data_IF_799817882128
#
_entry.id   IF_799817882128
#
_cell.length_a   1.000
_cell.length_b   1.000
_cell.length_c   1.000
_cell.angle_alpha   90.00
_cell.angle_beta   90.00
_cell.angle_gamma   90.00
#
_symmetry.space_group_name_H-M   'P 1'
#
loop_
_entity.id
_entity.type
_entity.pdbx_description
1 polymer ?
#
# COMPACT_ATOMS: atom_id res chain seq x y z
N UNK A 1 -2.95 -3.40 -14.21
CA UNK A 1 -2.68 -4.50 -12.94
C UNK A 1 -2.76 -3.43 -12.01
N UNK A 2 -3.24 -4.37 -10.90
CA UNK A 2 -3.34 -3.88 -9.04
C UNK A 2 -1.24 -3.83 -8.78
N UNK A 3 -1.67 -3.10 -7.80
CA UNK A 3 -0.34 -3.02 -6.67
C UNK A 3 -0.43 -4.62 -5.98
N UNK A 4 0.26 -5.31 -5.54
CA UNK A 4 0.87 -6.52 -4.85
C UNK A 4 0.23 -5.86 -3.26
N UNK A 5 -0.65 -7.16 -2.40
CA UNK A 5 -1.07 -6.82 -1.19
C UNK A 5 -0.38 -7.44 -0.63
N UNK A 6 -0.29 -8.60 -0.73
CA UNK A 6 -0.07 -10.32 -0.60
C UNK A 6 1.77 -11.18 -1.06
N UNK A 7 2.24 -11.65 -0.12
CA UNK A 7 3.45 -11.83 -0.15
C UNK A 7 3.87 -12.92 -1.62
N UNK A 8 2.44 -13.77 -1.92
CA UNK A 8 1.55 -14.84 -3.05
C UNK A 8 1.74 -14.05 -4.14
N UNK A 9 1.11 -12.84 -4.53
CA UNK A 9 0.99 -11.78 -5.29
C UNK A 9 3.02 -11.75 -5.65
N UNK A 10 3.64 -11.12 -4.65
CA UNK A 10 4.84 -10.97 -4.83
C UNK A 10 5.64 -11.63 -5.81
N UNK A 11 5.29 -13.56 -5.25
CA UNK A 11 5.82 -14.87 -5.80
C UNK A 11 5.53 -14.98 -7.06
N UNK A 12 4.06 -14.80 -7.40
CA UNK A 12 3.87 -14.32 -9.44
C UNK A 12 4.36 -13.70 -9.68
N UNK A 13 4.61 -11.96 -8.94
CA UNK A 13 6.23 -11.97 -10.03
C UNK A 13 7.46 -11.65 -9.79
N UNK A 14 7.61 -13.08 -9.06
CA UNK A 14 9.64 -13.23 -9.00
C UNK A 14 9.82 -11.98 -8.57
N UNK A 15 8.92 -11.21 -7.47
CA UNK A 15 9.66 -10.03 -6.73
C UNK A 15 10.08 -10.69 -5.06
N UNK A 16 11.45 -10.73 -5.15
CA UNK A 16 12.03 -11.03 -3.73
C UNK A 16 11.86 -10.15 -2.50
N UNK A 17 11.73 -8.47 -3.13
CA UNK A 17 11.67 -7.12 -1.90
C UNK A 17 10.89 -6.56 -2.69
N UNK A 18 10.36 -5.48 -2.08
CA UNK A 18 9.82 -3.94 -3.02
C UNK A 18 10.73 -2.87 -2.72
N UNK A 19 10.35 -2.49 -3.60
CA UNK A 19 11.05 -0.89 -3.06
C UNK A 19 10.60 -0.19 -2.47
N UNK A 20 9.36 0.30 -2.53
CA UNK A 20 8.58 0.94 -1.76
C UNK A 20 6.91 0.38 -1.58
N UNK A 21 7.12 0.75 0.13
CA UNK A 21 5.32 0.00 0.51
C UNK A 21 4.87 1.32 0.65
N UNK A 22 3.34 1.26 0.60
CA UNK A 22 2.47 2.47 0.66
C UNK A 22 1.71 1.82 1.61
N UNK A 23 1.31 2.60 2.76
CA UNK A 23 0.41 2.64 3.45
C UNK A 23 -0.71 3.41 3.73
N UNK A 24 -2.37 3.06 3.59
CA UNK A 24 -3.30 3.85 2.91
C UNK A 24 -4.08 3.42 4.04
N UNK A 25 -4.85 4.40 5.29
CA UNK A 25 -5.90 4.51 5.85
C UNK A 25 -7.02 4.48 5.46
N UNK A 26 -7.39 4.07 3.87
CA UNK A 26 -8.33 3.48 2.85
C UNK A 26 -8.21 2.37 2.90
N UNK A 27 -9.39 1.47 2.47
CA UNK A 27 -9.29 0.69 1.17
C UNK A 27 -8.71 0.93 -0.03
N UNK A 28 -7.70 -0.03 -0.74
CA UNK A 28 -6.92 -0.01 -1.84
C UNK A 28 -8.21 -0.04 -2.73
N UNK A 29 -8.72 1.47 -3.37
CA UNK A 29 -9.54 1.18 -4.47
C UNK A 29 -8.61 1.81 -5.73
N UNK A 30 -8.44 0.92 -6.81
CA UNK A 30 -7.93 1.07 -8.14
C UNK A 30 -8.50 2.11 -8.82
N UNK A 31 -8.43 3.30 -8.45
CA UNK A 31 -9.18 4.71 -8.85
C UNK A 31 -8.17 5.86 -9.16
N UNK A 32 -8.57 6.89 -10.23
CA UNK A 32 -7.65 8.41 -10.07
C UNK A 32 -8.04 9.06 -9.03
N UNK A 33 -8.62 8.84 -8.50
CA UNK A 33 -9.57 9.32 -7.01
C UNK A 33 -8.68 8.73 -5.74
N UNK A 34 -8.01 7.69 -6.27
CA UNK A 34 -7.40 7.51 -4.66
C UNK A 34 -5.34 7.94 -4.86
N UNK A 35 -5.25 8.65 -4.31
CA UNK A 35 -3.88 9.16 -4.39
C UNK A 35 -2.73 8.05 -4.36
N UNK A 36 -3.04 7.36 -3.60
CA UNK A 36 -2.06 6.25 -3.28
C UNK A 36 -1.96 5.09 -4.37
N UNK A 37 -3.43 4.76 -5.10
CA UNK A 37 -3.30 4.01 -6.11
C UNK A 37 -2.68 4.65 -7.48
N UNK A 38 -2.95 6.23 -7.82
CA UNK A 38 -2.15 6.91 -8.47
C UNK A 38 -0.58 7.06 -8.69
N UNK A 39 -0.25 6.77 -7.66
CA UNK A 39 1.46 7.24 -7.56
C UNK A 39 2.07 6.11 -7.27
N UNK A 40 1.38 5.07 -6.84
CA UNK A 40 1.87 3.63 -7.03
C UNK A 40 2.04 2.97 -8.04
N UNK A 41 1.01 3.22 -9.00
CA UNK A 41 0.83 3.09 -10.52
C UNK A 41 2.04 3.82 -11.10
N UNK A 42 2.34 5.25 -10.93
CA UNK A 42 3.01 6.09 -11.33
C UNK A 42 4.46 5.15 -11.31
N UNK A 43 4.81 4.83 -10.00
CA UNK A 43 6.09 4.19 -9.71
C UNK A 43 6.90 2.94 -10.52
N UNK A 44 5.63 2.14 -10.71
CA UNK A 44 5.87 0.71 -10.93
C UNK A 44 5.78 1.51 -12.39
N UNK A 45 4.89 2.43 -13.22
CA UNK A 45 5.63 2.65 -14.37
C UNK A 45 7.32 2.95 -14.76
N UNK A 46 7.87 3.59 -13.37
CA UNK A 46 9.07 4.18 -13.97
C UNK A 46 10.15 2.99 -12.86
N UNK A 47 9.54 1.66 -12.82
CA UNK A 47 10.76 0.82 -12.92
C UNK A 47 10.88 0.58 -11.19
N UNK A 48 10.00 0.88 -10.42
CA UNK A 48 10.13 0.68 -9.24
C UNK A 48 8.99 -0.51 -8.58
N UNK A 49 9.17 -1.21 -7.70
CA UNK A 49 9.02 -2.24 -7.04
C UNK A 49 7.67 -1.73 -5.73
N UNK A 50 6.38 -1.40 -6.35
CA UNK A 50 5.70 -1.37 -5.36
C UNK A 50 4.66 -2.11 -4.82
N UNK A 51 4.17 -2.11 -3.28
CA UNK A 51 3.16 -2.63 -2.61
C UNK A 51 2.31 -1.80 -2.07
N UNK A 52 0.93 -2.18 -1.59
CA UNK A 52 0.14 -1.66 -0.65
C UNK A 52 -0.42 -2.39 0.92
N UNK A 53 -0.72 -1.75 1.42
CA UNK A 53 -1.01 -2.26 2.68
C UNK A 53 -2.08 -1.07 2.97
N UNK A 54 -3.24 -1.78 2.91
CA UNK A 54 -4.61 -1.01 3.74
C UNK A 54 -5.02 -1.38 4.50
N UNK A 55 -5.14 0.31 5.70
CA UNK A 55 -6.34 -0.66 6.96
C UNK A 55 -5.69 -1.33 7.52
N UNK A 56 -4.24 -1.25 7.95
CA UNK A 56 -3.33 -2.41 9.02
C UNK A 56 -4.17 -2.46 10.11
N UNK A 57 -4.11 -3.44 11.01
CA UNK A 57 -4.58 -3.34 12.59
C UNK A 57 -3.27 -2.89 12.88
N UNK A 58 -3.61 -1.98 14.03
CA UNK A 58 -3.00 -0.83 14.34
C UNK A 58 -2.43 -1.80 16.08
N UNK A 59 -3.16 -2.75 16.28
CA UNK A 59 -2.31 -4.05 17.41
C UNK A 59 -1.60 -4.51 17.62
N UNK A 60 -1.29 -4.59 16.37
CA UNK A 60 -0.53 -5.97 15.89
C UNK A 60 0.34 -5.31 14.71
N UNK A 61 1.60 -6.29 14.82
CA UNK A 61 2.75 -5.94 13.94
C UNK A 61 2.95 -6.41 12.78
N UNK A 62 1.57 -7.95 12.86
CA UNK A 62 1.81 -8.96 11.34
C UNK A 62 0.84 -7.96 9.65
N UNK A 63 0.13 -7.12 9.91
CA UNK A 63 -0.15 -6.71 8.44
C UNK A 63 1.38 -5.50 8.08
N UNK A 64 1.80 -4.88 9.13
CA UNK A 64 2.26 -3.89 8.59
C UNK A 64 4.20 -4.62 8.04
N UNK A 65 4.14 -5.95 9.05
CA UNK A 65 5.33 -7.04 8.55
C UNK A 65 4.79 -7.53 6.88
N UNK A 66 3.50 -7.72 6.42
CA UNK A 66 2.96 -8.93 6.03
C UNK A 66 4.10 -8.78 4.12
N UNK A 67 4.41 -7.75 3.88
CA UNK A 67 5.03 -7.32 2.78
C UNK A 67 6.63 -7.36 2.94
N UNK A 68 7.12 -7.86 3.91
CA UNK A 68 8.24 -7.39 4.16
C UNK A 68 8.89 -5.82 4.46
N UNK A 69 10.42 -5.84 4.48
CA UNK A 69 10.76 -4.62 4.86
C UNK A 69 10.99 -3.56 3.07
N UNK A 70 10.63 -2.30 3.09
CA UNK A 70 10.97 -1.84 1.47
C UNK A 70 12.43 -1.85 1.26
N UNK A 71 12.72 -1.59 0.25
CA UNK A 71 14.37 -1.17 0.13
C UNK A 71 14.59 0.42 0.04
N UNK A 72 13.33 0.89 -0.42
CA UNK A 72 14.00 2.78 -0.45
C UNK A 72 13.42 3.38 0.82
N UNK A 73 11.80 3.35 1.53
CA UNK A 73 11.47 3.60 2.21
C UNK A 73 9.47 3.26 2.17
N UNK A 74 8.94 3.65 3.67
CA UNK A 74 7.51 3.70 3.42
C UNK A 74 6.69 4.99 3.72
N UNK A 75 5.76 5.21 2.06
CA UNK A 75 5.06 5.86 2.12
C UNK A 75 4.01 6.10 2.70
N UNK A 76 3.08 6.53 3.90
CA UNK A 76 2.24 6.45 4.55
C UNK A 76 1.77 7.76 4.60
N UNK A 77 -0.52 7.31 4.38
CA UNK A 77 -1.14 8.36 3.99
C UNK A 77 -2.64 7.88 4.85
N UNK A 78 -3.40 8.74 5.39
CA UNK A 78 -4.50 8.87 6.24
C UNK A 78 -5.52 8.14 5.06
N UNK A 79 -5.07 8.63 3.50
CA UNK A 79 -6.08 7.95 2.54
C UNK A 79 -6.94 8.98 2.05
N UNK A 80 -7.65 9.13 1.13
CA UNK A 80 -8.74 9.73 0.29
C UNK A 80 -9.71 10.32 1.82
N UNK A 81 -10.45 9.89 2.54
CA UNK A 81 -11.60 10.13 3.48
C UNK A 81 -10.76 11.58 4.46
N UNK A 82 -10.98 12.25 5.24
CA UNK A 82 -10.92 12.63 5.98
C UNK A 82 -10.93 12.29 7.56
N UNK A 83 -9.56 12.07 8.24
CA UNK A 83 -9.77 11.72 9.48
C UNK A 83 -10.68 11.80 10.54
N UNK A 84 -11.12 13.25 10.81
CA UNK A 84 -11.92 13.29 11.78
C UNK A 84 -13.60 12.23 11.13
N UNK A 85 -13.70 12.60 9.62
CA UNK A 85 -15.10 12.14 9.20
C UNK A 85 -14.85 10.54 9.29
N UNK A 86 -14.00 9.58 9.01
CA UNK A 86 -13.54 8.42 9.45
C UNK A 86 -13.51 7.81 10.33
N UNK A 87 -12.95 8.69 12.03
CA UNK A 87 -13.43 8.36 12.78
C UNK A 87 -14.59 8.34 13.71
N UNK A 88 -16.02 9.10 12.97
CA UNK A 88 -17.09 9.17 13.28
C UNK A 88 -18.05 7.98 12.81
N UNK A 89 -17.72 7.64 11.34
CA UNK A 89 -18.38 5.95 10.06
C UNK A 89 -17.52 5.16 10.70
N UNK A 90 -16.27 4.98 11.10
CA UNK A 90 -15.46 3.42 11.19
C UNK A 90 -16.12 2.40 12.44
#
# INVERSE_FOLDING_TARGET
MFLPTTQDELKKLNWKELDIILISGDTYIDSSYNGSAVIGKWLLKHGFKVGIICQPDINSDIDIKRLGEPKLFWAVSSGCVDSMVANYTA
#
